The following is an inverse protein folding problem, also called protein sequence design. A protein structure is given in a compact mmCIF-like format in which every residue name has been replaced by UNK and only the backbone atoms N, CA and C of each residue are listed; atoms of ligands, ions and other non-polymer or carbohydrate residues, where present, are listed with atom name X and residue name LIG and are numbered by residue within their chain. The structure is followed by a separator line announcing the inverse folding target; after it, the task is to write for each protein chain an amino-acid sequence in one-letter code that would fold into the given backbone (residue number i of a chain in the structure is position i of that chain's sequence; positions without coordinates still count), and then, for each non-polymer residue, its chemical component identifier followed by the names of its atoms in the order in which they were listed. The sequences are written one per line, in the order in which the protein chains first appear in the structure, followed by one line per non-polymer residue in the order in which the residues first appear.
data_IF_570485720799
#
_entry.id   IF_570485720799
#
_cell.length_a   1.000
_cell.length_b   1.000
_cell.length_c   1.000
_cell.angle_alpha   90.00
_cell.angle_beta   90.00
_cell.angle_gamma   90.00
#
_symmetry.space_group_name_H-M   'P 1'
#
loop_
_entity.id
_entity.type
_entity.pdbx_description
1 polymer ?
#
# COMPACT_ATOMS: atom_id res chain seq x y z
N UNK A 1 -7.54 1.58 4.04
CA UNK A 1 -6.11 1.59 4.57
C UNK A 1 -5.77 0.66 5.73
N UNK A 2 -5.10 -0.21 5.34
CA UNK A 2 -5.17 -1.97 5.83
C UNK A 2 -3.19 -2.20 6.18
N UNK A 3 -3.39 -3.42 6.95
CA UNK A 3 -2.16 -4.04 7.29
C UNK A 3 -2.29 -5.77 6.89
N UNK A 4 -1.22 -6.25 6.25
CA UNK A 4 -0.90 -7.09 6.26
C UNK A 4 0.65 -7.82 6.52
N UNK A 5 0.48 -8.98 6.81
CA UNK A 5 1.84 -9.51 7.70
C UNK A 5 2.70 -10.27 6.50
N UNK A 6 4.25 -10.29 7.01
CA UNK A 6 5.29 -10.72 5.89
C UNK A 6 5.94 -11.08 7.01
N UNK A 7 6.80 -12.56 6.32
CA UNK A 7 7.89 -12.84 7.40
C UNK A 7 8.95 -12.42 6.43
N UNK A 8 10.51 -11.92 7.47
CA UNK A 8 11.77 -11.47 6.56
C UNK A 8 12.61 -11.87 7.45
N UNK A 9 13.23 -13.01 7.41
CA UNK A 9 14.17 -13.92 7.70
C UNK A 9 14.12 -14.33 9.49
N UNK A 10 12.27 -15.12 9.42
CA UNK A 10 12.05 -15.60 9.94
C UNK A 10 10.72 -14.82 11.14
N UNK A 11 11.12 -13.60 10.75
CA UNK A 11 10.66 -12.71 11.69
C UNK A 11 9.65 -11.96 11.02
N UNK A 12 8.25 -11.70 12.11
CA UNK A 12 7.05 -10.98 11.28
C UNK A 12 7.36 -9.38 11.07
N UNK A 13 7.10 -8.95 10.40
CA UNK A 13 6.96 -7.75 10.08
C UNK A 13 4.93 -7.42 9.19
N UNK A 14 4.87 -5.89 9.57
CA UNK A 14 3.73 -5.58 9.18
C UNK A 14 4.01 -4.59 8.30
N UNK A 15 3.09 -5.42 6.99
CA UNK A 15 3.22 -4.26 5.74
C UNK A 15 1.95 -3.06 5.81
N UNK A 16 1.62 -1.68 6.38
CA UNK A 16 0.54 -0.94 6.11
C UNK A 16 0.30 -0.89 4.79
N UNK A 17 -0.45 -0.47 4.09
CA UNK A 17 -0.84 0.06 3.37
C UNK A 17 -2.19 1.34 2.59
N UNK A 18 -2.23 2.41 2.27
CA UNK A 18 -3.08 2.81 2.19
C UNK A 18 -3.05 2.88 0.36
N UNK A 19 -4.50 3.19 0.39
CA UNK A 19 -4.98 3.20 -1.12
C UNK A 19 -5.90 4.42 -1.33
N UNK A 20 -6.15 4.71 -2.41
CA UNK A 20 -6.94 5.72 -2.92
C UNK A 20 -8.27 5.36 -3.21
N UNK A 21 -9.50 5.94 -3.36
CA UNK A 21 -10.43 5.90 -4.15
C UNK A 21 -10.46 5.10 -5.24
N UNK A 22 -9.79 5.30 -6.26
CA UNK A 22 -9.63 5.13 -7.79
C UNK A 22 -8.55 3.77 -7.60
N UNK A 23 -7.81 2.84 -6.25
CA UNK A 23 -7.18 2.18 -6.23
C UNK A 23 -5.50 2.52 -6.56
N UNK A 24 -5.47 3.78 -6.27
CA UNK A 24 -3.78 4.26 -6.46
C UNK A 24 -3.75 4.08 -5.05
N UNK A 25 -2.30 3.54 -5.22
CA UNK A 25 -1.14 3.26 -3.96
C UNK A 25 -0.84 4.76 -3.54
N UNK A 26 -1.36 4.73 -2.02
CA UNK A 26 -0.70 6.75 -1.26
C UNK A 26 0.30 6.33 -1.05
N UNK A 27 0.66 5.43 0.14
CA UNK A 27 1.69 4.80 0.78
C UNK A 27 1.97 3.67 1.16
N UNK A 28 2.70 2.63 1.47
CA UNK A 28 3.38 1.78 1.62
C UNK A 28 4.48 1.55 2.82
N UNK A 29 4.05 1.39 4.22
CA UNK A 29 5.17 1.27 5.81
C UNK A 29 5.08 -0.02 5.96
N UNK A 30 6.75 -0.21 5.66
CA UNK A 30 7.05 -1.85 6.29
C UNK A 30 7.32 -1.61 7.91
N UNK A 31 7.01 -2.14 8.84
CA UNK A 31 6.78 -1.58 10.50
C UNK A 31 7.03 -2.89 11.11
N UNK A 32 8.15 -2.92 12.14
CA UNK A 32 8.17 -4.35 12.94
C UNK A 32 7.36 -4.44 14.03
N UNK A 33 6.54 -3.68 14.32
CA UNK A 33 5.82 -3.59 14.85
C UNK A 33 4.46 -3.65 14.79
N UNK A 34 3.10 -4.20 15.17
CA UNK A 34 1.84 -3.54 15.48
C UNK A 34 1.18 -3.48 16.01
N UNK A 35 1.51 -2.01 16.30
CA UNK A 35 1.42 -0.80 17.67
C UNK A 35 0.60 0.22 17.53
N UNK A 36 0.15 0.94 18.25
CA UNK A 36 -0.92 2.36 18.02
C UNK A 36 0.67 3.08 17.40
N UNK A 37 1.52 2.93 17.79
CA UNK A 37 2.88 4.26 17.39
C UNK A 37 2.99 3.57 15.75
N UNK A 38 3.19 2.35 15.63
CA UNK A 38 3.07 1.93 14.00
C UNK A 38 1.65 2.95 12.89
N UNK A 39 0.93 2.66 13.87
CA UNK A 39 -0.37 3.40 13.35
C UNK A 39 -0.42 4.30 12.80
N UNK A 40 -0.10 4.89 13.81
CA UNK A 40 0.18 6.35 13.95
C UNK A 40 1.11 7.14 12.97
N UNK A 41 1.74 6.95 12.91
CA UNK A 41 3.22 7.04 12.08
C UNK A 41 2.76 6.73 10.33
N UNK A 42 2.42 5.62 10.61
CA UNK A 42 1.87 5.55 8.33
C UNK A 42 0.65 5.82 8.01
N UNK A 43 -0.24 6.50 9.24
CA UNK A 43 -1.59 7.32 8.66
C UNK A 43 -0.77 8.75 9.08
N UNK A 44 -0.07 9.78 9.52
CA UNK A 44 0.62 10.94 9.60
C UNK A 44 1.47 10.71 8.00
N UNK A 45 2.12 9.79 7.32
CA UNK A 45 2.99 9.70 6.39
C UNK A 45 1.63 9.72 5.17
N UNK A 46 0.79 8.77 5.32
CA UNK A 46 -0.04 8.97 4.34
C UNK A 46 -0.91 9.92 3.92
N UNK A 47 -1.36 10.60 4.71
CA UNK A 47 -1.76 12.01 4.86
C UNK A 47 -0.98 13.19 4.14
N UNK A 48 0.61 13.19 5.05
CA UNK A 48 1.32 13.60 3.66
C UNK A 48 1.90 13.51 2.21
N UNK A 49 1.89 12.25 1.95
CA UNK A 49 1.90 11.89 1.02
C UNK A 49 0.62 12.04 0.06
N UNK A 50 -0.72 11.63 0.91
CA UNK A 50 -1.73 12.30 -0.23
C UNK A 50 -2.27 13.66 -0.41
N UNK A 51 -1.10 14.51 0.40
CA UNK A 51 -1.87 16.16 0.19
C UNK A 51 -3.05 16.80 0.12
N UNK A 52 -3.92 15.98 0.31
CA UNK A 52 -5.56 16.40 0.83
C UNK A 52 -5.76 15.42 1.60
N UNK A 53 -6.69 16.37 2.72
CA UNK A 53 -7.35 15.68 3.60
C UNK A 53 -8.40 14.85 3.29
N UNK A 54 -8.59 13.49 3.65
CA UNK A 54 -9.47 12.74 3.34
C UNK A 54 -10.93 12.97 3.82
N UNK A 55 -11.85 13.02 3.53
CA UNK A 55 -13.25 12.69 4.21
C UNK A 55 -13.74 11.38 4.75
N UNK A 56 -13.13 10.47 4.08
CA UNK A 56 -13.59 9.65 4.65
C UNK A 56 -12.45 8.22 4.34
N UNK A 57 -12.23 7.53 5.84
CA UNK A 57 -11.39 6.65 5.77
C UNK A 57 -11.74 5.19 5.78
N UNK A 58 -11.30 4.05 5.24
CA UNK A 58 -11.91 3.01 5.45
C UNK A 58 -10.46 2.36 5.99
N UNK A 59 -10.59 1.15 7.13
CA UNK A 59 -9.91 0.39 7.48
C UNK A 59 -10.53 -0.96 7.88
N UNK A 60 -10.04 -1.86 8.27
CA UNK A 60 -10.09 -3.14 9.22
C UNK A 60 -10.49 -2.61 10.45
N UNK A 61 -11.12 -3.54 11.43
CA UNK A 61 -11.49 -3.41 12.90
C UNK A 61 -10.48 -3.24 13.66
N UNK A 62 -9.30 -2.78 13.13
CA UNK A 62 -8.22 -3.35 14.22
C UNK A 62 -8.30 -2.34 15.26
N UNK A 63 -8.34 -2.56 16.81
CA UNK A 63 -8.35 -1.71 17.67
C UNK A 63 -7.87 -0.26 17.83
N UNK A 64 -6.51 -0.22 17.41
CA UNK A 64 -5.68 0.89 17.39
C UNK A 64 -6.07 1.66 16.14
N UNK A 65 -6.59 1.97 15.32
CA UNK A 65 -7.25 2.90 14.09
C UNK A 65 -7.77 3.76 14.13
N UNK A 66 -9.30 3.66 15.27
CA UNK A 66 -10.30 5.07 15.66
C UNK A 66 -9.89 5.87 16.45
N UNK A 67 -8.75 5.18 17.19
CA UNK A 67 -8.24 6.25 18.39
C UNK A 67 -6.93 7.08 17.44
N UNK A 68 -6.05 6.47 16.83
CA UNK A 68 -5.45 7.04 16.11
C UNK A 68 -6.03 8.38 15.03
N UNK A 69 -7.01 7.95 14.02
CA UNK A 69 -7.72 8.45 13.29
C UNK A 69 -9.12 9.21 14.11
N UNK A 70 -9.40 9.35 15.04
CA UNK A 70 -9.94 10.81 15.78
C UNK A 70 -9.03 12.17 16.22
N UNK A 71 -7.62 11.51 16.38
CA UNK A 71 -6.44 12.37 16.98
C UNK A 71 -5.90 13.08 15.65
N UNK A 72 -5.82 12.28 14.46
CA UNK A 72 -5.40 12.73 13.68
C UNK A 72 -6.40 13.02 12.20
N UNK A 73 -7.58 12.81 12.52
CA UNK A 73 -8.78 13.22 10.97
C UNK A 73 -9.69 13.46 11.67
N UNK A 74 -10.14 13.99 12.74
CA UNK A 74 -11.22 13.91 13.37
C UNK A 74 -12.74 14.49 12.69
N UNK A 75 -12.69 15.19 11.35
CA UNK A 75 -13.56 15.53 10.29
C UNK A 75 -13.78 14.40 9.79
N UNK A 76 -13.05 13.59 9.12
CA UNK A 76 -13.19 12.39 8.66
C UNK A 76 -13.88 11.17 8.98
N UNK A 77 -14.83 10.77 8.15
CA UNK A 77 -15.94 9.45 7.89
C UNK A 77 -15.12 8.46 8.09
N UNK A 78 -15.05 7.38 9.55
CA UNK A 78 -14.03 6.45 9.72
C UNK A 78 -15.09 5.01 9.30
N UNK A 79 -14.89 4.42 8.51
CA UNK A 79 -15.66 3.08 8.47
C UNK A 79 -15.11 2.59 8.24
N UNK A 80 -16.02 0.68 8.66
CA UNK A 80 -15.49 -0.57 9.08
C UNK A 80 -16.04 -1.28 8.56
N UNK A 81 -16.89 -0.87 7.65
CA UNK A 81 -17.90 -1.98 6.54
C UNK A 81 -17.11 -3.18 6.11
N UNK A 82 -17.64 -4.50 6.13
CA UNK A 82 -17.21 -5.78 6.03
C UNK A 82 -16.64 -6.02 4.67
N UNK A 83 -17.13 -5.17 3.58
CA UNK A 83 -16.53 -5.41 2.37
C UNK A 83 -16.14 -3.74 2.03
N UNK A 84 -15.71 -2.78 2.37
CA UNK A 84 -15.61 -1.47 2.19
C UNK A 84 -13.80 -1.59 1.81
N UNK A 85 -13.35 -2.43 2.72
CA UNK A 85 -11.78 -2.45 2.66
C UNK A 85 -11.35 -3.81 1.35
N UNK A 86 -12.10 -4.19 0.63
CA UNK A 86 -11.81 -5.23 -0.89
C UNK A 86 -11.05 -4.95 -1.74
N UNK A 87 -10.40 -3.36 -1.93
CA UNK A 87 -9.52 -3.04 -2.92
C UNK A 87 -8.29 -3.23 -2.23
N UNK A 88 -7.86 -3.20 -1.10
CA UNK A 88 -6.28 -3.15 0.30
C UNK A 88 -6.50 -4.86 0.32
N UNK A 89 -7.03 -5.55 0.45
CA UNK A 89 -7.18 -6.52 0.73
C UNK A 89 -6.75 -7.48 -0.40
N UNK A 90 -7.44 -7.31 -1.81
CA UNK A 90 -7.17 -7.68 -3.27
C UNK A 90 -5.56 -7.21 -3.28
N UNK A 91 -5.36 -5.89 -2.79
CA UNK A 91 -3.50 -6.04 -3.52
C UNK A 91 -2.89 -6.58 -2.52
N UNK A 92 -3.40 -7.08 -1.34
CA UNK A 92 -2.45 -7.94 -0.42
C UNK A 92 -2.23 -9.01 -1.05
N UNK A 93 -3.69 -9.87 -1.00
CA UNK A 93 -3.65 -10.69 -2.17
C UNK A 93 -2.24 -11.06 -2.91
N UNK A 94 -2.11 -10.15 -3.89
CA UNK A 94 -1.27 -10.09 -5.08
C UNK A 94 -0.01 -9.90 -4.41
N UNK A 95 0.41 -9.22 -3.30
CA UNK A 95 2.12 -8.88 -3.20
C UNK A 95 1.89 -10.64 -2.35
N UNK A 96 1.03 -10.99 -1.61
CA UNK A 96 1.43 -12.61 -1.01
C UNK A 96 1.88 -13.31 -2.36
N UNK A 97 0.70 -13.50 -3.39
CA UNK A 97 0.93 -14.70 -4.17
C UNK A 97 2.80 -14.10 -5.23
N UNK A 98 2.95 -12.79 -5.00
CA UNK A 98 4.76 -12.28 -5.53
C UNK A 98 5.62 -13.11 -4.58
N UNK A 99 5.02 -12.78 -3.51
CA UNK A 99 6.27 -13.15 -2.21
C UNK A 99 6.52 -14.64 -2.07
N UNK A 100 5.54 -15.74 -2.58
CA UNK A 100 5.53 -17.06 -2.67
C UNK A 100 6.82 -17.90 -3.29
N UNK A 101 6.92 -17.79 -4.21
CA UNK A 101 8.10 -18.28 -5.52
C UNK A 101 9.31 -17.76 -4.76
N UNK A 102 9.55 -16.67 -4.31
CA UNK A 102 10.31 -15.83 -3.93
C UNK A 102 11.10 -16.75 -2.49
N UNK A 103 10.84 -17.71 -2.20
CA UNK A 103 11.18 -18.79 -1.11
C UNK A 103 11.81 -17.81 0.04
N UNK A 104 10.77 -16.66 0.48
CA UNK A 104 10.90 -15.77 1.62
C UNK A 104 11.84 -14.63 1.20
N UNK A 105 11.93 -13.73 2.50
CA UNK A 105 12.41 -12.60 2.67
C UNK A 105 13.69 -12.47 3.28
N UNK A 106 15.06 -12.22 2.97
CA UNK A 106 16.21 -12.17 3.59
C UNK A 106 16.75 -11.20 4.74
N UNK A 107 16.23 -10.28 4.06
CA UNK A 107 16.82 -8.84 4.98
C UNK A 107 15.20 -7.64 4.92
N UNK A 108 15.44 -6.83 5.57
CA UNK A 108 14.13 -6.00 5.55
C UNK A 108 14.61 -4.82 4.89
N UNK A 109 15.84 -4.61 4.21
CA UNK A 109 16.15 -3.47 3.20
C UNK A 109 15.19 -4.40 1.95
N UNK A 110 15.69 -5.55 1.22
CA UNK A 110 15.20 -6.34 0.67
C UNK A 110 13.57 -6.24 0.16
N UNK A 111 13.36 -6.28 1.40
CA UNK A 111 11.91 -6.82 1.55
C UNK A 111 11.00 -5.21 1.23
N UNK A 112 11.33 -4.29 1.89
CA UNK A 112 11.23 -2.87 1.52
C UNK A 112 11.29 -2.66 0.31
N UNK A 113 12.41 -3.06 -0.47
CA UNK A 113 12.25 -2.69 -1.96
C UNK A 113 11.29 -3.53 -2.82
N UNK A 114 11.14 -4.73 -2.85
CA UNK A 114 10.42 -6.09 -3.54
C UNK A 114 8.86 -4.99 -3.01
N UNK A 115 8.37 -5.06 -1.71
CA UNK A 115 7.13 -4.31 -1.55
C UNK A 115 6.74 -2.70 -2.05
N UNK A 116 7.84 -2.09 -2.19
CA UNK A 116 7.58 -0.62 -2.88
C UNK A 116 7.42 -0.91 -4.51
N UNK A 117 8.70 -1.70 -5.01
CA UNK A 117 8.54 -2.28 -6.43
C UNK A 117 7.08 -2.55 -6.87
N UNK A 118 6.62 -3.36 -5.66
CA UNK A 118 5.00 -4.52 -5.96
C UNK A 118 4.04 -3.13 -6.38
N UNK A 119 3.91 -2.10 -5.06
CA UNK A 119 3.21 -0.92 -5.02
C UNK A 119 3.51 -0.21 -6.53
N UNK A 120 4.55 0.53 -6.90
CA UNK A 120 5.15 0.90 -8.23
C UNK A 120 4.38 0.04 -9.75
N UNK A 121 4.57 -1.23 -9.55
CA UNK A 121 4.26 -2.02 -10.72
C UNK A 121 2.45 -1.96 -10.67
N UNK A 122 1.92 -1.89 -9.72
CA UNK A 122 0.12 -1.94 -9.54
C UNK A 122 0.20 -0.72 -9.85
N UNK A 123 0.39 0.35 -9.41
CA UNK A 123 0.22 1.69 -9.93
C UNK A 123 0.23 2.36 -11.59
N UNK A 124 1.46 1.49 -12.78
CA UNK A 124 1.64 1.25 -14.16
C UNK A 124 0.50 0.43 -14.53
N UNK A 125 0.24 -0.65 -13.83
CA UNK A 125 -1.01 -1.56 -14.48
C UNK A 125 -2.60 -0.80 -14.70
N UNK A 126 -2.39 0.02 -13.37
CA UNK A 126 -3.66 0.95 -12.94
C UNK A 126 -4.30 2.52 -14.01
N UNK A 127 -2.78 2.48 -14.84
CA UNK A 127 -2.23 3.66 -15.62
C UNK A 127 -2.77 5.24 -14.45
N UNK A 128 -1.87 4.62 -13.00
CA UNK A 128 -2.12 6.19 -12.49
C UNK A 128 -0.71 6.69 -12.84
N UNK A 129 -0.01 6.08 -13.34
CA UNK A 129 1.63 7.41 -13.94
C UNK A 129 1.16 7.85 -15.48
N UNK A 130 1.81 8.83 -15.64
CA UNK A 130 1.66 9.53 -17.49
C UNK A 130 2.60 8.54 -18.23
N UNK A 131 2.89 7.02 -17.98
CA UNK A 131 3.81 5.88 -18.18
C UNK A 131 2.56 5.02 -19.51
N UNK A 132 2.82 4.94 -20.45
CA UNK A 132 1.81 4.15 -20.96
C UNK A 132 0.39 4.09 -21.11
N UNK A 133 0.30 5.49 -20.80
CA UNK A 133 -1.04 5.29 -20.33
C UNK A 133 -2.54 5.30 -21.30
N UNK A 134 -1.93 5.24 -22.60
CA UNK A 134 -2.64 5.17 -23.75
C UNK A 134 -2.98 3.66 -24.17
N UNK A 135 -2.24 2.78 -23.79
CA UNK A 135 -1.91 1.40 -23.72
C UNK A 135 -2.77 0.62 -23.21
N UNK A 136 -3.50 -0.47 -23.60
CA UNK A 136 -3.95 -1.41 -22.75
C UNK A 136 -3.59 -2.27 -21.86
N UNK A 137 -4.01 -2.56 -20.95
CA UNK A 137 -3.55 -3.24 -19.63
C UNK A 137 -2.55 -4.22 -19.75
N UNK A 138 -2.68 -4.86 -20.40
CA UNK A 138 -1.56 -6.09 -20.83
C UNK A 138 -0.24 -5.94 -21.46
N UNK A 139 -0.37 -4.12 -22.27
CA UNK A 139 0.83 -3.76 -22.93
C UNK A 139 1.18 -3.05 -22.06
N UNK A 140 0.55 -1.88 -20.96
CA UNK A 140 1.27 -1.14 -20.23
C UNK A 140 2.71 -1.30 -19.67
N UNK A 141 2.99 -2.60 -18.95
CA UNK A 141 3.88 -2.79 -18.35
C UNK A 141 5.51 -2.87 -19.56
N UNK A 142 5.37 -3.70 -20.22
CA UNK A 142 6.30 -3.67 -21.20
C UNK A 142 6.64 -2.02 -21.92
N UNK A 143 5.72 -1.42 -21.97
CA UNK A 143 5.54 0.11 -22.66
C UNK A 143 6.07 0.88 -21.63
N UNK A 144 5.68 1.09 -20.93
CA UNK A 144 6.06 1.93 -19.28
C UNK A 144 7.64 1.85 -19.57
N UNK A 145 8.07 0.38 -19.08
CA UNK A 145 9.83 0.48 -18.82
C UNK A 145 10.29 0.61 -20.09
N UNK A 146 10.42 0.42 -21.24
CA UNK A 146 10.53 1.05 -22.20
C UNK A 146 10.56 2.59 -21.81
N UNK A 147 9.70 3.22 -21.93
CA UNK A 147 9.63 4.22 -21.71
C UNK A 147 11.06 5.06 -20.66
N UNK A 148 10.89 4.62 -19.26
CA UNK A 148 11.56 4.93 -18.84
C UNK A 148 13.06 4.84 -18.81
N UNK A 149 13.35 3.84 -19.96
CA UNK A 149 14.87 2.92 -20.01
C UNK A 149 15.09 4.46 -21.02
N UNK A 150 14.34 4.95 -21.38
CA UNK A 150 14.57 6.44 -22.62
C UNK A 150 14.92 7.37 -21.69
N UNK A 151 14.63 7.50 -20.31
CA UNK A 151 14.82 8.35 -19.54
C UNK A 151 15.71 8.73 -18.52
N UNK A 152 16.48 7.36 -18.71
CA UNK A 152 17.99 7.46 -18.19
C UNK A 152 19.59 7.33 -18.75
#
# INVERSE_FOLDING_TARGET
MDETDVKVAGRWRYVYRAIGQFGQVIDVVVSGRRDMRAARRFFERAIGTAKVMPTEVVTDRAPSYPVVLEQLLSAAWHRTDRYANNLVEADHGRLKARLGPMRGLKQDRSARLVIAGHAFVQYVRRGHYKLAVEEPVNRRMPVAFAELALAI
#
